data_IF_225065184080
#
_entry.id   IF_225065184080
#
_cell.length_a   1.000
_cell.length_b   1.000
_cell.length_c   1.000
_cell.angle_alpha   90.00
_cell.angle_beta   90.00
_cell.angle_gamma   90.00
#
_symmetry.space_group_name_H-M   'P 1'
#
loop_
_entity.id
_entity.type
_entity.pdbx_description
1 polymer ?
#
# COMPACT_ATOMS: atom_id res chain seq x y z
N UNK A 1 67.63 2.09 -9.78
CA UNK A 1 67.27 1.80 -8.41
C UNK A 1 67.17 3.12 -7.19
N UNK A 2 65.95 3.15 -6.54
CA UNK A 2 65.58 3.72 -5.55
C UNK A 2 65.44 5.07 -6.00
N UNK A 3 63.66 5.54 -5.76
CA UNK A 3 62.65 6.19 -4.75
C UNK A 3 62.93 7.09 -3.80
N UNK A 4 61.41 7.71 -3.70
CA UNK A 4 60.67 8.56 -2.86
C UNK A 4 60.84 10.03 -2.90
N UNK A 5 60.54 11.29 -2.67
CA UNK A 5 58.96 11.33 -2.14
C UNK A 5 58.82 12.61 -2.44
N UNK A 6 57.42 13.01 -2.88
CA UNK A 6 56.58 14.12 -2.55
C UNK A 6 55.36 13.92 -2.59
N UNK A 7 54.38 14.52 -1.05
CA UNK A 7 53.65 14.93 -0.55
C UNK A 7 52.62 15.60 -1.41
N UNK A 8 51.52 15.11 -1.17
CA UNK A 8 50.23 15.43 -1.63
C UNK A 8 49.01 15.35 -1.17
N UNK A 9 48.52 15.94 0.19
CA UNK A 9 47.63 15.72 1.01
C UNK A 9 46.60 16.58 0.10
N UNK A 10 45.45 16.59 -0.48
CA UNK A 10 44.04 17.31 -1.10
C UNK A 10 43.15 16.65 -0.52
N UNK A 11 42.47 17.57 0.18
CA UNK A 11 40.90 17.20 1.12
C UNK A 11 39.97 16.93 0.06
N UNK A 12 39.20 16.01 0.82
CA UNK A 12 38.10 15.94 0.44
C UNK A 12 37.31 16.94 -0.13
N UNK A 13 37.22 16.97 -1.39
CA UNK A 13 35.96 18.19 -1.74
C UNK A 13 34.64 17.44 -1.38
N UNK A 14 34.04 18.01 -0.96
CA UNK A 14 32.71 17.68 -0.68
C UNK A 14 31.53 18.23 -2.07
N UNK A 15 31.95 17.53 -3.03
CA UNK A 15 30.88 17.28 -3.86
C UNK A 15 29.78 17.79 -3.95
N UNK A 16 29.12 19.21 -3.90
CA UNK A 16 27.82 19.48 -3.23
C UNK A 16 26.36 19.05 -4.74
N UNK A 17 26.18 18.22 -5.26
CA UNK A 17 25.55 17.55 -6.26
C UNK A 17 24.29 18.54 -5.85
N UNK A 18 24.12 19.36 -7.14
CA UNK A 18 23.02 20.65 -7.57
C UNK A 18 21.96 19.47 -8.15
N UNK A 19 20.61 19.52 -8.00
CA UNK A 19 19.62 19.08 -8.30
C UNK A 19 19.33 19.73 -9.19
N UNK A 20 19.48 19.76 -10.43
CA UNK A 20 18.97 21.07 -11.94
C UNK A 20 17.80 20.09 -12.31
N UNK A 21 16.71 18.91 -11.80
CA UNK A 21 15.64 18.91 -12.51
C UNK A 21 14.67 17.88 -11.83
N UNK A 22 13.58 18.97 -11.04
CA UNK A 22 12.62 18.36 -10.68
C UNK A 22 11.33 18.46 -11.35
N UNK A 23 10.41 17.55 -11.65
CA UNK A 23 8.93 17.00 -12.06
C UNK A 23 8.47 17.95 -11.56
N UNK A 24 7.10 18.28 -12.10
CA UNK A 24 6.24 19.11 -11.30
C UNK A 24 5.02 18.13 -10.57
N UNK A 25 5.15 17.64 -9.19
CA UNK A 25 4.68 16.41 -9.02
C UNK A 25 2.85 16.90 -8.88
N UNK A 26 1.97 16.34 -9.99
CA UNK A 26 0.90 16.60 -9.38
C UNK A 26 0.22 15.02 -9.01
N UNK A 27 -0.26 15.32 -7.52
CA UNK A 27 -1.23 14.26 -6.98
C UNK A 27 -2.18 14.36 -7.32
N UNK A 28 -2.23 12.40 -7.66
CA UNK A 28 -3.52 11.73 -8.00
C UNK A 28 -4.02 11.39 -7.00
N UNK A 29 -5.24 12.31 -6.82
CA UNK A 29 -6.11 11.94 -5.37
C UNK A 29 -6.90 10.71 -5.54
N UNK A 30 -6.90 9.43 -5.45
CA UNK A 30 -7.84 8.35 -5.20
C UNK A 30 -9.02 8.40 -4.76
N UNK A 31 -9.37 9.53 -4.59
CA UNK A 31 -11.03 10.20 -4.47
C UNK A 31 -11.88 9.97 -5.33
N UNK A 32 -10.92 9.77 -6.89
CA UNK A 32 -11.99 10.12 -7.76
C UNK A 32 -12.61 9.11 -8.17
N UNK A 33 -12.02 7.67 -8.33
CA UNK A 33 -12.21 6.65 -8.42
C UNK A 33 -13.31 6.18 -7.80
N UNK A 34 -13.66 6.01 -6.37
CA UNK A 34 -15.05 5.51 -5.67
C UNK A 34 -16.27 6.06 -5.95
N UNK A 35 -15.86 7.49 -6.65
CA UNK A 35 -17.67 8.49 -6.99
C UNK A 35 -18.38 7.83 -7.56
N UNK A 36 -17.68 7.20 -8.71
CA UNK A 36 -18.72 6.85 -9.93
C UNK A 36 -19.47 5.62 -10.00
N UNK A 37 -18.68 4.50 -8.53
CA UNK A 37 -19.83 3.33 -8.50
C UNK A 37 -20.54 3.53 -7.61
N UNK A 38 -20.50 4.85 -6.61
CA UNK A 38 -21.40 4.86 -5.66
C UNK A 38 -22.13 5.51 -6.37
N UNK A 39 -22.16 6.56 -7.42
CA UNK A 39 -23.48 7.44 -8.34
C UNK A 39 -24.01 5.72 -9.31
N UNK A 40 -23.23 4.83 -9.31
CA UNK A 40 -24.13 3.96 -10.20
C UNK A 40 -25.05 3.19 -9.53
N UNK A 41 -24.18 2.52 -8.12
CA UNK A 41 -25.32 2.12 -6.94
C UNK A 41 -26.91 2.64 -6.58
N UNK A 42 -26.39 4.70 -6.52
CA UNK A 42 -27.32 5.00 -6.06
C UNK A 42 -28.34 5.36 -7.32
N UNK A 43 -27.43 5.21 -8.92
CA UNK A 43 -29.00 5.25 -9.36
C UNK A 43 -29.86 3.80 -9.99
N UNK A 44 -28.94 3.04 -9.09
CA UNK A 44 -29.43 1.39 -9.41
C UNK A 44 -30.73 1.22 -8.38
N UNK A 45 -30.66 1.66 -7.35
CA UNK A 45 -31.81 1.53 -5.96
C UNK A 45 -32.47 2.93 -6.64
N UNK A 46 -32.55 3.72 -6.63
CA UNK A 46 -33.37 4.94 -7.27
C UNK A 46 -34.37 4.24 -8.65
N UNK A 47 -33.55 3.56 -9.36
CA UNK A 47 -34.20 2.55 -10.46
C UNK A 47 -35.27 1.61 -9.82
N UNK A 48 -34.78 1.20 -9.25
CA UNK A 48 -35.52 -0.06 -7.93
C UNK A 48 -36.60 0.56 -7.24
N UNK A 49 -36.71 1.60 -6.58
CA UNK A 49 -37.76 2.08 -6.29
C UNK A 49 -38.74 3.11 -7.19
N UNK A 50 -38.40 3.46 -8.06
CA UNK A 50 -39.26 4.12 -9.29
C UNK A 50 -40.07 2.84 -10.07
N UNK A 51 -39.51 1.59 -9.90
CA UNK A 51 -40.57 0.41 -10.37
C UNK A 51 -41.49 0.21 -9.48
N UNK A 52 -41.01 0.28 -8.24
CA UNK A 52 -42.51 0.66 -7.11
C UNK A 52 -43.18 1.62 -6.76
N UNK A 53 -43.12 2.66 -7.84
CA UNK A 53 -43.53 3.96 -7.66
C UNK A 53 -43.85 4.82 -6.76
N UNK A 54 -42.46 4.28 -5.63
CA UNK A 54 -41.89 5.54 -4.44
C UNK A 54 -41.13 6.48 -4.58
N UNK A 55 -41.83 7.50 -4.51
CA UNK A 55 -41.10 8.94 -3.91
C UNK A 55 -40.10 9.31 -2.52
N UNK A 56 -38.66 8.90 -2.85
CA UNK A 56 -37.97 9.19 -1.51
C UNK A 56 -37.25 10.59 -1.76
N UNK A 57 -37.14 11.23 -0.63
CA UNK A 57 -35.89 12.02 -0.01
C UNK A 57 -34.70 12.13 -0.51
N UNK A 58 -33.73 12.90 -0.85
CA UNK A 58 -32.47 12.86 -1.37
C UNK A 58 -31.73 12.22 -0.46
N UNK A 59 -31.83 12.90 0.70
CA UNK A 59 -30.90 12.35 2.04
C UNK A 59 -31.42 11.00 2.55
N UNK A 60 -32.94 10.22 2.37
CA UNK A 60 -33.16 8.94 2.86
C UNK A 60 -32.71 8.04 1.30
N UNK A 61 -32.23 8.66 0.38
CA UNK A 61 -32.00 7.68 -0.78
C UNK A 61 -30.49 7.38 -0.38
N UNK A 62 -29.86 8.14 0.11
CA UNK A 62 -28.33 8.25 0.13
C UNK A 62 -28.33 7.47 1.71
N UNK A 63 -28.83 7.38 2.77
CA UNK A 63 -28.68 6.52 4.03
C UNK A 63 -29.17 5.23 3.42
N UNK A 64 -30.31 4.88 2.69
CA UNK A 64 -30.26 3.29 2.11
C UNK A 64 -29.01 2.67 0.83
N UNK A 65 -28.73 3.79 0.61
CA UNK A 65 -27.83 3.85 -0.38
C UNK A 65 -26.44 3.00 0.43
N UNK A 66 -26.42 3.49 1.94
CA UNK A 66 -25.15 3.65 2.94
C UNK A 66 -25.44 2.23 3.48
N UNK A 67 -27.04 2.11 3.64
CA UNK A 67 -27.24 0.65 4.36
C UNK A 67 -26.96 -0.60 3.27
N UNK A 68 -27.30 -0.89 1.84
CA UNK A 68 -26.90 -1.26 1.29
C UNK A 68 -25.53 -1.59 1.32
N UNK A 69 -24.93 -0.86 1.07
CA UNK A 69 -23.28 -0.78 0.98
C UNK A 69 -22.63 -1.70 2.64
N UNK A 70 -22.94 -1.21 3.25
CA UNK A 70 -22.59 -1.83 4.78
C UNK A 70 -23.65 -3.11 4.73
N UNK A 71 -24.28 -3.57 3.97
CA UNK A 71 -25.23 -5.06 3.92
C UNK A 71 -24.58 -5.83 3.28
N UNK A 72 -23.92 -5.62 1.87
CA UNK A 72 -22.49 -6.24 1.06
C UNK A 72 -21.41 -6.17 1.87
N UNK A 73 -20.90 -5.09 1.75
CA UNK A 73 -19.64 -5.68 2.90
C UNK A 73 -19.80 -6.60 3.53
N UNK A 74 -20.79 -6.71 4.68
CA UNK A 74 -21.00 -7.82 5.53
C UNK A 74 -21.15 -9.35 4.91
N UNK A 75 -21.91 -9.56 3.83
CA UNK A 75 -22.04 -10.13 2.89
C UNK A 75 -21.12 -11.23 2.14
N UNK A 76 -20.23 -10.17 1.75
CA UNK A 76 -18.35 -10.58 0.99
C UNK A 76 -17.68 -10.73 2.14
N UNK A 77 -17.39 -10.16 3.30
CA UNK A 77 -16.60 -10.72 4.35
C UNK A 77 -17.27 -12.27 5.00
N UNK A 78 -18.16 -12.16 5.52
CA UNK A 78 -19.00 -13.72 5.31
C UNK A 78 -18.72 -14.51 4.23
N UNK A 79 -18.70 -14.38 3.11
CA UNK A 79 -18.40 -15.09 1.91
C UNK A 79 -17.07 -15.12 1.92
N UNK A 80 -16.09 -14.62 2.10
CA UNK A 80 -15.02 -14.87 2.13
C UNK A 80 -14.33 -15.12 3.65
N UNK A 81 -15.38 -15.33 4.80
CA UNK A 81 -14.52 -15.86 6.02
C UNK A 81 -14.89 -17.74 5.56
N UNK A 82 -16.23 -17.79 4.77
CA UNK A 82 -16.44 -18.95 4.73
C UNK A 82 -15.59 -19.81 3.44
N UNK A 83 -14.58 -18.82 2.59
CA UNK A 83 -13.78 -19.87 1.26
C UNK A 83 -12.66 -19.49 2.09
N UNK A 84 -12.01 -18.77 3.33
CA UNK A 84 -11.31 -19.46 3.89
C UNK A 84 -11.01 -20.46 4.61
N UNK A 85 -12.38 -20.71 5.92
CA UNK A 85 -12.40 -21.81 6.51
C UNK A 85 -12.34 -23.01 5.89
N UNK A 86 -13.32 -23.06 4.39
CA UNK A 86 -13.05 -24.17 3.92
C UNK A 86 -11.24 -24.00 2.69
N UNK A 87 -10.44 -23.05 2.99
CA UNK A 87 -8.91 -22.97 2.25
C UNK A 87 -9.34 -22.76 1.03
N UNK A 88 -10.12 -22.30 0.51
CA UNK A 88 -10.39 -21.81 -1.28
C UNK A 88 -10.61 -20.96 -1.63
N UNK A 89 -9.79 -20.13 -2.52
CA UNK A 89 -9.83 -18.43 -2.94
C UNK A 89 -11.45 -18.53 -3.73
N UNK A 90 -11.67 -19.21 -4.11
CA UNK A 90 -13.23 -19.14 -4.70
C UNK A 90 -14.09 -19.49 -3.79
N UNK A 91 -15.55 -18.80 -4.59
CA UNK A 91 -16.60 -19.51 -3.81
C UNK A 91 -17.46 -20.15 -4.18
N UNK A 92 -18.21 -21.13 -3.98
CA UNK A 92 -18.47 -22.25 -4.23
C UNK A 92 -20.36 -22.31 -4.42
N UNK A 93 -21.25 -22.47 -5.20
CA UNK A 93 -22.31 -22.66 -4.73
C UNK A 93 -23.28 -22.97 -3.26
N UNK A 94 -22.62 -23.54 -2.91
CA UNK A 94 -23.14 -24.02 -1.67
C UNK A 94 -22.12 -23.48 -0.63
N UNK A 95 -21.31 -22.50 -0.96
CA UNK A 95 -21.27 -20.91 -0.08
C UNK A 95 -22.16 -20.05 0.05
N UNK A 96 -22.89 -19.82 -0.97
CA UNK A 96 -23.65 -18.54 -1.74
C UNK A 96 -25.06 -19.07 -0.94
N UNK A 97 -25.31 -20.59 -0.59
CA UNK A 97 -26.44 -21.40 -0.40
C UNK A 97 -25.84 -21.09 1.25
N UNK A 98 -25.15 -21.10 1.60
CA UNK A 98 -24.93 -20.91 3.40
C UNK A 98 -25.00 -19.56 3.75
N UNK A 99 -24.50 -18.53 3.21
CA UNK A 99 -24.59 -17.66 3.01
C UNK A 99 -25.97 -16.89 3.25
N UNK A 100 -26.71 -17.21 2.24
CA UNK A 100 -28.62 -16.67 1.83
C UNK A 100 -28.93 -17.46 3.20
N UNK A 101 -28.65 -18.33 3.51
CA UNK A 101 -29.22 -18.41 4.65
C UNK A 101 -28.52 -17.86 6.42
N UNK A 102 -27.59 -17.68 6.29
CA UNK A 102 -26.87 -16.57 7.15
C UNK A 102 -27.99 -15.79 7.34
N UNK A 103 -27.92 -14.98 6.55
CA UNK A 103 -28.90 -13.55 6.11
C UNK A 103 -30.25 -13.61 5.69
N UNK A 104 -30.62 -15.06 6.45
CA UNK A 104 -32.42 -15.31 6.46
C UNK A 104 -32.91 -14.91 4.84
N UNK A 105 -32.35 -15.52 4.02
CA UNK A 105 -32.69 -15.19 2.22
C UNK A 105 -33.19 -16.56 2.17
N UNK A 106 -34.55 -16.84 1.68
CA UNK A 106 -35.00 -17.90 0.82
C UNK A 106 -34.81 -18.15 -0.60
N UNK A 107 -34.29 -19.63 -0.86
CA UNK A 107 -34.00 -19.45 -2.11
C UNK A 107 -35.03 -19.37 -3.30
N UNK A 108 -36.26 -19.72 -3.36
CA UNK A 108 -37.45 -19.79 -4.24
C UNK A 108 -38.14 -18.13 -4.22
N UNK A 109 -37.25 -17.12 -3.20
CA UNK A 109 -38.07 -15.91 -3.04
C UNK A 109 -36.81 -15.14 -4.29
N UNK A 110 -35.63 -15.80 -4.28
CA UNK A 110 -35.05 -15.14 -5.39
C UNK A 110 -35.58 -15.47 -6.22
N UNK A 111 -36.22 -16.70 -6.85
CA UNK A 111 -36.77 -16.70 -8.03
C UNK A 111 -37.86 -16.05 -8.14
N UNK A 112 -38.34 -15.64 -7.70
CA UNK A 112 -39.87 -14.25 -7.67
C UNK A 112 -39.11 -13.24 -8.07
N UNK A 113 -37.84 -12.81 -6.81
CA UNK A 113 -37.30 -11.49 -7.52
C UNK A 113 -36.87 -11.56 -8.67
N UNK A 114 -36.29 -12.47 -9.11
CA UNK A 114 -35.58 -12.84 -10.57
C UNK A 114 -37.13 -12.27 -12.22
N UNK A 115 -38.05 -12.82 -11.99
CA UNK A 115 -38.97 -12.47 -12.32
C UNK A 115 -39.74 -11.41 -12.28
N UNK A 116 -39.61 -10.55 -11.36
CA UNK A 116 -40.18 -9.25 -10.76
C UNK A 116 -38.77 -8.29 -12.02
N UNK A 117 -37.87 -8.73 -11.63
CA UNK A 117 -37.06 -8.15 -12.04
C UNK A 117 -36.52 -7.96 -13.77
N UNK A 118 -37.00 -9.29 -14.34
CA UNK A 118 -36.74 -9.38 -16.06
C UNK A 118 -38.72 -8.61 -16.57
N UNK A 119 -39.43 -8.71 -15.40
CA UNK A 119 -40.18 -7.77 -15.81
C UNK A 119 -40.70 -6.21 -15.59
N UNK A 120 -39.79 -5.97 -15.11
CA UNK A 120 -38.92 -4.26 -14.86
C UNK A 120 -38.67 -3.77 -15.86
N UNK A 121 -37.36 -4.71 -16.31
CA UNK A 121 -36.35 -4.53 -17.75
C UNK A 121 -37.12 -4.29 -19.05
N UNK A 122 -38.32 -5.48 -19.05
CA UNK A 122 -38.93 -5.36 -20.26
C UNK A 122 -39.68 -3.93 -20.37
N UNK A 123 -39.86 -3.75 -19.13
CA UNK A 123 -41.15 -2.50 -18.79
C UNK A 123 -40.05 -0.67 -19.31
N UNK A 124 -38.98 -1.04 -18.48
CA UNK A 124 -38.45 0.11 -18.43
C UNK A 124 -36.66 0.23 -19.51
N UNK A 125 -36.70 -0.95 -20.54
CA UNK A 125 -35.19 -0.87 -21.12
C UNK A 125 -34.90 0.10 -21.60
N UNK A 126 -35.19 0.95 -21.88
CA UNK A 126 -34.32 2.30 -22.29
C UNK A 126 -34.04 2.67 -21.18
N UNK A 127 -34.42 2.90 -19.66
CA UNK A 127 -33.50 3.13 -18.87
C UNK A 127 -32.25 2.67 -18.09
N UNK A 128 -32.78 0.86 -18.72
CA UNK A 128 -32.21 -0.20 -18.35
C UNK A 128 -30.82 -0.11 -18.73
N UNK A 129 -30.99 0.31 -20.48
CA UNK A 129 -29.91 0.39 -21.38
C UNK A 129 -28.84 1.51 -20.98
N UNK A 130 -29.65 2.55 -20.27
CA UNK A 130 -28.20 3.90 -20.20
C UNK A 130 -27.93 3.45 -18.84
N UNK A 131 -28.47 2.57 -17.46
CA UNK A 131 -27.98 2.46 -16.62
C UNK A 131 -26.63 1.06 -16.93
N UNK A 132 -26.58 0.01 -17.44
CA UNK A 132 -26.20 -0.92 -18.07
C UNK A 132 -24.61 0.05 -19.00
N UNK A 133 -25.14 0.51 -19.77
CA UNK A 133 -23.75 1.38 -20.55
C UNK A 133 -22.77 2.52 -19.62
N UNK A 134 -23.63 3.19 -18.57
CA UNK A 134 -22.40 3.65 -17.41
C UNK A 134 -21.80 2.91 -16.73
N UNK A 135 -22.35 1.17 -16.37
CA UNK A 135 -21.87 -0.03 -15.58
C UNK A 135 -20.35 -0.16 -16.46
N UNK A 136 -20.85 -0.33 -17.61
CA UNK A 136 -19.68 -1.17 -18.93
C UNK A 136 -18.79 -0.27 -18.37
N UNK A 137 -18.91 1.35 -18.55
CA UNK A 137 -17.93 2.26 -18.60
C UNK A 137 -16.92 2.47 -17.06
N UNK A 138 -17.93 1.97 -16.15
CA UNK A 138 -16.98 2.05 -14.45
C UNK A 138 -16.38 0.53 -14.59
N UNK A 139 -16.59 -0.26 -15.38
CA UNK A 139 -15.90 -1.52 -15.53
C UNK A 139 -14.99 -1.73 -16.11
N UNK A 140 -14.07 -0.26 -16.86
CA UNK A 140 -12.88 -1.18 -17.50
C UNK A 140 -11.79 -1.50 -16.54
N UNK A 141 -11.10 -2.67 -16.39
CA UNK A 141 -10.71 -3.27 -15.76
C UNK A 141 -9.54 -2.32 -14.77
N UNK A 142 -10.09 -2.31 -13.72
CA UNK A 142 -8.61 -2.00 -12.64
C UNK A 142 -7.83 -3.51 -13.11
N UNK A 143 -6.44 -3.23 -13.96
CA UNK A 143 -5.92 -3.73 -14.13
C UNK A 143 -5.09 -4.42 -12.93
N UNK A 144 -5.17 -6.22 -13.40
CA UNK A 144 -4.44 -7.27 -12.33
C UNK A 144 -2.74 -6.24 -12.55
N UNK A 145 -2.50 -5.50 -13.59
CA UNK A 145 -1.00 -4.63 -13.22
C UNK A 145 -1.16 -3.92 -12.13
N UNK A 146 -1.56 -3.79 -11.19
CA UNK A 146 -1.28 -2.66 -9.99
C UNK A 146 -0.05 -3.36 -8.79
N UNK A 147 -0.25 -5.01 -9.27
CA UNK A 147 1.56 -5.23 -8.21
C UNK A 147 2.23 -5.37 -9.19
N UNK A 148 2.23 -5.42 -10.99
CA UNK A 148 3.63 -5.44 -11.31
C UNK A 148 3.80 -3.75 -11.81
N UNK A 149 2.99 -2.63 -11.65
CA UNK A 149 3.08 -1.01 -11.99
C UNK A 149 3.83 -0.98 -10.52
N UNK A 150 3.37 -1.31 -9.10
CA UNK A 150 4.43 -0.96 -8.33
C UNK A 150 5.88 -1.43 -7.91
N UNK A 151 5.93 -2.90 -8.39
CA UNK A 151 7.47 -3.04 -8.51
C UNK A 151 8.16 -2.19 -10.27
N UNK A 152 7.64 -2.33 -11.12
CA UNK A 152 7.74 -1.13 -12.67
C UNK A 152 7.98 0.01 -11.80
N UNK A 153 7.21 0.66 -10.99
CA UNK A 153 7.09 2.03 -10.74
C UNK A 153 8.68 1.88 -9.76
N UNK A 154 9.00 1.45 -8.49
CA UNK A 154 10.13 1.12 -8.15
C UNK A 154 11.26 0.99 -8.70
N UNK A 155 11.06 0.21 -10.22
CA UNK A 155 12.32 0.26 -11.01
C UNK A 155 12.47 1.43 -11.67
N UNK A 156 11.57 2.24 -11.46
CA UNK A 156 11.14 3.59 -12.45
C UNK A 156 11.54 4.83 -11.83
N UNK A 157 11.15 4.86 -10.61
CA UNK A 157 11.73 5.48 -9.80
C UNK A 157 13.34 5.54 -9.14
N UNK A 158 13.52 4.11 -9.64
CA UNK A 158 15.69 3.85 -8.68
C UNK A 158 16.17 4.47 -9.77
N UNK A 159 15.45 4.04 -11.62
CA UNK A 159 16.37 4.75 -12.46
C UNK A 159 16.14 6.25 -12.80
N UNK A 160 15.03 7.14 -12.22
CA UNK A 160 15.55 8.26 -12.32
C UNK A 160 16.30 8.71 -11.08
N UNK A 161 16.21 8.25 -9.68
CA UNK A 161 16.95 8.40 -8.72
C UNK A 161 18.55 8.19 -9.07
N UNK A 162 18.72 6.94 -10.15
CA UNK A 162 20.16 6.57 -10.73
C UNK A 162 20.75 7.69 -11.66
N UNK A 163 19.81 8.45 -12.17
CA UNK A 163 20.24 9.60 -13.12
C UNK A 163 20.61 10.60 -12.28
N UNK A 164 20.28 11.01 -11.28
CA UNK A 164 20.87 11.77 -10.41
C UNK A 164 21.59 11.40 -9.40
N UNK A 165 22.17 10.70 -9.16
CA UNK A 165 23.16 9.86 -8.27
C UNK A 165 23.75 8.48 -8.92
N UNK A 166 24.86 8.48 -9.70
CA UNK A 166 25.32 7.24 -10.74
C UNK A 166 25.44 6.58 -9.46
N UNK A 167 25.39 5.04 -9.25
CA UNK A 167 25.74 4.12 -8.97
C UNK A 167 27.31 4.12 -8.57
N UNK A 168 28.29 3.96 -7.18
CA UNK A 168 29.52 3.72 -7.15
C UNK A 168 29.82 2.44 -7.11
N UNK A 169 29.05 1.26 -7.07
CA UNK A 169 29.10 0.01 -6.67
C UNK A 169 30.21 -0.89 -8.13
N UNK A 170 31.15 -1.26 -7.85
CA UNK A 170 32.06 -2.14 -8.77
C UNK A 170 31.65 -3.33 -8.98
N UNK A 171 30.83 -3.99 -8.28
CA UNK A 171 30.12 -5.08 -8.72
C UNK A 171 28.95 -5.11 -9.29
N UNK A 172 28.46 -3.78 -9.81
CA UNK A 172 27.42 -3.84 -11.06
C UNK A 172 27.36 -4.60 -11.67
N UNK A 173 28.67 -4.55 -12.52
CA UNK A 173 29.10 -5.19 -13.80
C UNK A 173 29.33 -6.92 -13.90
N UNK A 174 29.27 -7.49 -12.76
CA UNK A 174 29.74 -8.88 -12.35
C UNK A 174 27.87 -9.47 -12.13
N UNK A 175 27.02 -8.35 -12.15
CA UNK A 175 25.72 -9.30 -11.67
C UNK A 175 25.18 -9.71 -13.24
N UNK A 176 24.42 -10.77 -13.66
CA UNK A 176 23.69 -11.19 -14.15
C UNK A 176 22.18 -10.36 -14.58
N UNK A 177 21.46 -10.25 -15.70
CA UNK A 177 20.53 -9.60 -15.88
C UNK A 177 19.28 -10.13 -15.20
N UNK A 178 19.33 -11.33 -14.54
CA UNK A 178 18.28 -11.83 -14.32
C UNK A 178 18.24 -11.39 -12.58
N UNK A 179 19.07 -11.19 -12.31
CA UNK A 179 18.89 -10.62 -10.79
C UNK A 179 19.20 -9.46 -10.52
N UNK A 180 18.13 -9.20 -9.89
CA UNK A 180 17.87 -7.38 -9.17
C UNK A 180 18.95 -5.99 -8.80
N UNK A 181 18.69 -5.45 -9.59
CA UNK A 181 19.86 -4.40 -9.41
C UNK A 181 20.38 -4.21 -7.82
N UNK A 182 21.78 -3.99 -7.84
CA UNK A 182 21.82 -3.33 -6.04
C UNK A 182 20.97 -2.28 -6.00
N UNK A 183 20.67 -2.59 -4.27
CA UNK A 183 20.12 -1.37 -3.88
C UNK A 183 21.07 0.06 -4.18
N UNK A 184 20.36 1.44 -4.18
CA UNK A 184 21.51 2.69 -4.50
C UNK A 184 22.96 2.60 -3.62
N UNK A 185 23.47 3.40 -3.70
CA UNK A 185 24.93 3.62 -2.35
C UNK A 185 24.02 4.46 -1.29
N UNK A 186 22.91 5.30 -1.33
CA UNK A 186 22.76 5.87 -0.44
C UNK A 186 21.45 5.71 0.13
N UNK A 187 21.36 4.16 0.18
CA UNK A 187 20.11 3.47 0.96
C UNK A 187 20.91 2.32 2.14
N UNK A 188 21.93 2.12 2.15
CA UNK A 188 22.82 1.57 3.12
C UNK A 188 23.98 2.60 3.50
N UNK A 189 24.45 3.49 3.39
CA UNK A 189 25.25 4.88 3.70
C UNK A 189 25.45 5.20 5.17
N UNK A 190 23.98 4.61 6.00
CA UNK A 190 23.81 5.24 6.98
C UNK A 190 23.55 4.15 7.79
N UNK A 191 24.11 2.99 7.67
CA UNK A 191 24.88 1.66 8.56
C UNK A 191 25.74 2.34 9.40
N UNK A 192 25.95 3.01 10.87
CA UNK A 192 26.63 4.09 11.37
C UNK A 192 28.00 2.97 12.03
N UNK A 193 28.75 2.48 11.54
CA UNK A 193 29.47 1.82 11.89
C UNK A 193 29.84 2.01 13.71
N UNK A 194 29.37 1.82 14.38
CA UNK A 194 28.74 1.89 15.91
C UNK A 194 30.54 1.46 16.33
N UNK A 195 31.34 2.22 16.71
CA UNK A 195 32.07 2.06 17.66
C UNK A 195 32.97 1.25 17.63
N UNK A 196 34.63 1.03 17.04
CA UNK A 196 35.55 0.45 17.35
C UNK A 196 35.71 -0.56 18.46
N UNK A 197 35.32 -1.77 18.48
CA UNK A 197 35.01 -2.28 19.89
C UNK A 197 36.33 -2.52 20.52
N UNK A 198 36.39 -1.96 21.97
CA UNK A 198 37.97 -2.20 22.45
C UNK A 198 38.19 -3.90 22.72
N UNK A 199 38.98 -4.70 22.10
CA UNK A 199 38.35 -6.30 22.17
C UNK A 199 39.76 -6.48 22.88
N UNK A 200 40.64 -6.06 22.93
CA UNK A 200 41.26 -6.19 24.21
C UNK A 200 41.02 -6.31 25.73
N UNK A 201 41.17 -7.61 26.12
CA UNK A 201 40.32 -7.94 27.48
C UNK A 201 41.45 -7.21 28.74
N UNK A 202 42.34 -6.87 28.21
CA UNK A 202 43.59 -5.41 29.06
C UNK A 202 43.59 -4.21 28.94
N UNK A 203 43.09 -3.75 28.40
CA UNK A 203 42.49 -2.43 28.07
C UNK A 203 41.02 -1.88 28.46
N UNK A 204 40.30 -3.36 28.35
CA UNK A 204 38.84 -3.35 29.26
C UNK A 204 39.05 -3.23 30.50
N UNK A 205 39.70 -4.09 31.09
CA UNK A 205 40.08 -4.08 32.81
C UNK A 205 40.54 -3.07 32.95
N UNK A 206 41.49 -2.34 32.33
CA UNK A 206 42.27 -0.99 33.15
C UNK A 206 41.04 0.18 32.70
N UNK A 207 40.90 0.21 31.65
CA UNK A 207 39.44 1.34 31.99
C UNK A 207 38.48 0.86 32.48
N UNK A 208 37.79 0.15 32.90
CA UNK A 208 36.59 -0.15 34.01
C UNK A 208 37.22 -0.05 35.43
N UNK A 209 38.45 -0.38 35.78
CA UNK A 209 39.54 0.10 37.28
C UNK A 209 39.34 1.65 37.17
N UNK A 210 39.65 2.14 36.21
CA UNK A 210 40.10 3.94 36.34
C UNK A 210 38.61 4.98 36.26
N UNK A 211 37.44 4.03 35.88
CA UNK A 211 36.23 4.27 35.46
C UNK A 211 35.79 4.06 37.21
N UNK A 212 36.21 3.05 37.83
CA UNK A 212 35.89 3.09 39.61
C UNK A 212 36.81 3.90 40.56
N UNK A 213 37.85 4.31 40.22
CA UNK A 213 38.75 4.96 40.57
C UNK A 213 38.05 6.65 40.95
N UNK A 214 37.64 6.65 39.64
CA UNK A 214 36.83 8.08 39.24
C UNK A 214 35.46 8.35 39.96
N UNK A 215 35.07 7.28 39.73
CA UNK A 215 33.09 7.47 40.40
C UNK A 215 33.89 7.28 41.87
N UNK A 216 34.40 6.41 42.74
CA UNK A 216 34.92 6.60 44.11
C UNK A 216 35.33 7.96 44.24
N UNK A 217 36.19 8.72 43.53
CA UNK A 217 36.88 10.03 44.00
C UNK A 217 35.71 11.38 43.86
N UNK A 218 34.70 10.57 43.07
CA UNK A 218 33.57 11.58 42.86
C UNK A 218 32.24 11.71 44.07
N UNK A 219 32.40 10.20 44.38
CA UNK A 219 31.59 10.01 46.09
C UNK A 219 32.06 10.43 47.00
N UNK A 220 33.64 10.44 47.65
CA UNK A 220 34.27 11.23 48.43
C UNK A 220 34.17 12.75 48.13
N UNK A 221 34.40 13.15 47.19
CA UNK A 221 34.70 14.39 47.19
C UNK A 221 32.72 15.16 47.65
N UNK A 222 31.72 14.21 46.59
CA UNK A 222 30.40 14.43 47.12
C UNK A 222 30.36 14.73 48.97
N UNK A 223 31.09 13.61 49.63
CA UNK A 223 30.50 13.38 50.84
C UNK A 223 31.19 14.42 51.92
N UNK A 224 32.38 15.33 51.46
CA UNK A 224 33.15 15.98 51.74
C UNK A 224 32.53 17.43 51.86
N UNK A 225 31.55 17.50 50.29
CA UNK A 225 30.79 18.52 50.48
C UNK A 225 29.36 19.03 51.33
N UNK A 226 29.10 17.94 51.87
CA UNK A 226 27.88 17.94 52.92
C UNK A 226 28.20 18.56 54.11
#
# INVERSE_FOLDING_TARGET
MTSKTSESGTGTQSTIVQLRNLPDLTEISHLEIDAPVVEILKKTVLFQLNSLNICISNFALDELVNLVTVQMDGMFRNLHNLTLLQRRSQASQADLKLLLREFNLDAPSLYQQFQASEFIKSKHSTEYEKLMSWSSLAALPHNEEDEEDELNNIEEQQNEINVLLPPSNPLEKQIPSWLPNFPPDHTYKFTPEFNHPITDLKTIKKEIVKESQESEKALLNLNKSL
#
